data_IF_530908155125
#
_entry.id   IF_530908155125
#
_cell.length_a   1.000
_cell.length_b   1.000
_cell.length_c   1.000
_cell.angle_alpha   90.00
_cell.angle_beta   90.00
_cell.angle_gamma   90.00
#
_symmetry.space_group_name_H-M   'P 1'
#
loop_
_entity.id
_entity.type
_entity.pdbx_description
1 polymer ?
#
# COMPACT_ATOMS: atom_id res chain seq x y z
N UNK A 1 -24.29 14.30 -32.07
CA UNK A 1 -24.17 14.56 -30.82
C UNK A 1 -22.94 12.89 -30.24
N UNK A 2 -21.74 13.09 -30.42
CA UNK A 2 -20.98 11.82 -29.89
C UNK A 2 -21.42 11.28 -28.32
N UNK A 3 -21.90 10.09 -28.35
CA UNK A 3 -21.98 9.78 -26.93
C UNK A 3 -20.58 9.05 -26.81
N UNK A 4 -20.35 9.61 -25.66
CA UNK A 4 -19.14 9.70 -25.00
C UNK A 4 -19.08 8.63 -23.84
N UNK A 5 -18.21 7.77 -24.81
CA UNK A 5 -17.91 6.04 -24.22
C UNK A 5 -17.43 6.26 -23.11
N UNK A 6 -18.18 5.66 -21.58
CA UNK A 6 -17.52 6.02 -20.36
C UNK A 6 -16.55 4.86 -20.40
N UNK A 7 -14.49 5.15 -20.48
CA UNK A 7 -14.15 3.95 -20.55
C UNK A 7 -14.67 3.10 -19.29
N UNK A 8 -14.47 1.55 -18.95
CA UNK A 8 -14.83 1.24 -17.45
C UNK A 8 -13.99 1.37 -16.45
N UNK A 9 -12.32 1.75 -17.16
CA UNK A 9 -11.17 1.84 -16.60
C UNK A 9 -11.98 3.84 -15.92
N UNK A 10 -11.04 3.96 -14.91
CA UNK A 10 -11.41 5.05 -14.37
C UNK A 10 -11.22 6.15 -14.89
N UNK A 11 -10.32 7.46 -14.54
CA UNK A 11 -9.94 8.66 -15.39
C UNK A 11 -8.77 8.70 -15.30
N UNK A 12 -7.75 7.75 -15.17
CA UNK A 12 -6.67 7.10 -15.20
C UNK A 12 -5.93 6.00 -15.72
N UNK A 13 -5.04 6.08 -15.85
CA UNK A 13 -3.98 5.03 -16.31
C UNK A 13 -2.41 4.86 -16.14
N UNK A 14 -2.21 3.97 -16.11
CA UNK A 14 -0.70 3.51 -15.82
C UNK A 14 -0.05 3.59 -17.15
N UNK A 15 1.28 4.25 -17.01
CA UNK A 15 2.05 3.93 -18.53
C UNK A 15 3.82 3.25 -17.69
N UNK A 16 4.40 3.05 -18.59
CA UNK A 16 5.73 2.57 -18.27
C UNK A 16 6.91 2.78 -19.37
N UNK A 17 8.00 3.76 -18.53
CA UNK A 17 8.21 3.92 -19.86
C UNK A 17 10.32 3.40 -19.22
N UNK A 18 10.26 1.71 -19.35
CA UNK A 18 11.04 0.57 -18.85
C UNK A 18 10.88 0.56 -17.56
N UNK A 19 11.60 1.25 -15.99
CA UNK A 19 10.85 1.09 -14.71
C UNK A 19 10.44 2.54 -14.42
N UNK A 20 10.12 3.57 -14.64
CA UNK A 20 9.60 4.41 -14.99
C UNK A 20 8.08 4.02 -14.78
N UNK A 21 7.05 4.18 -13.65
CA UNK A 21 5.75 4.31 -13.36
C UNK A 21 5.29 5.31 -13.44
N UNK A 22 4.31 5.61 -14.65
CA UNK A 22 3.93 7.07 -14.28
C UNK A 22 2.33 6.80 -14.59
N UNK A 23 1.53 7.33 -14.07
CA UNK A 23 -0.10 7.78 -13.50
C UNK A 23 -0.35 8.78 -14.39
N UNK A 24 -1.07 8.55 -15.60
CA UNK A 24 -1.36 9.68 -16.42
C UNK A 24 -2.85 10.00 -16.61
N UNK A 25 -3.50 11.21 -16.83
CA UNK A 25 -4.84 11.23 -16.96
C UNK A 25 -5.12 11.18 -18.27
N UNK A 26 -6.23 10.22 -18.40
CA UNK A 26 -7.12 9.70 -19.77
C UNK A 26 -7.66 10.88 -20.85
N UNK A 27 -8.21 12.27 -20.01
CA UNK A 27 -8.05 13.17 -20.51
C UNK A 27 -7.36 14.61 -20.86
N UNK A 28 -6.66 14.40 -20.27
CA UNK A 28 -5.04 15.44 -20.54
C UNK A 28 -3.91 14.48 -20.14
N UNK A 29 -3.62 14.46 -21.65
CA UNK A 29 -2.93 13.13 -21.96
C UNK A 29 -1.14 13.72 -21.97
N UNK A 30 -1.28 15.12 -21.27
CA UNK A 30 0.23 15.60 -21.05
C UNK A 30 0.06 15.76 -19.11
N UNK A 31 -0.41 15.35 -19.00
CA UNK A 31 -0.69 15.71 -17.04
C UNK A 31 -0.54 14.14 -16.53
N UNK A 32 0.79 14.33 -16.45
CA UNK A 32 1.27 13.15 -15.14
C UNK A 32 0.84 13.87 -14.12
N UNK A 33 -0.28 12.65 -13.27
CA UNK A 33 -0.79 13.17 -11.72
C UNK A 33 0.83 12.70 -10.63
N UNK A 34 1.54 11.62 -10.96
CA UNK A 34 2.12 10.73 -9.99
C UNK A 34 3.50 9.89 -11.19
N UNK A 35 4.74 10.33 -10.98
CA UNK A 35 5.77 9.26 -11.50
C UNK A 35 7.09 8.81 -10.31
N UNK A 36 7.24 7.57 -10.75
CA UNK A 36 7.82 7.09 -9.54
C UNK A 36 9.22 5.73 -10.22
N UNK A 37 9.87 5.57 -9.61
CA UNK A 37 10.79 4.37 -10.10
C UNK A 37 10.25 2.77 -9.27
N UNK A 38 10.05 2.27 -10.30
CA UNK A 38 9.65 0.54 -9.58
C UNK A 38 10.36 -0.54 -10.11
N UNK A 39 10.30 -1.22 -9.80
CA UNK A 39 10.70 -2.72 -9.82
C UNK A 39 10.58 -3.18 -11.03
N UNK A 40 10.99 -4.12 -11.50
CA UNK A 40 11.03 -5.50 -12.71
C UNK A 40 9.15 -5.98 -12.15
N UNK A 41 9.55 -6.61 -11.27
CA UNK A 41 8.43 -7.82 -10.72
C UNK A 41 6.81 -6.42 -10.37
N UNK A 42 7.27 -5.23 -10.16
CA UNK A 42 5.90 -4.35 -10.27
C UNK A 42 5.60 -4.03 -11.12
N UNK A 43 6.28 -4.23 -11.97
CA UNK A 43 6.09 -4.17 -13.75
C UNK A 43 4.94 -5.39 -14.34
N UNK A 44 5.55 -6.64 -14.30
CA UNK A 44 5.38 -7.83 -14.21
C UNK A 44 4.13 -7.85 -13.74
N UNK A 45 3.82 -7.87 -12.28
CA UNK A 45 2.64 -7.82 -11.57
C UNK A 45 1.78 -7.08 -12.22
N UNK A 46 1.79 -6.09 -12.87
CA UNK A 46 1.06 -4.95 -13.00
C UNK A 46 0.51 -5.53 -14.78
N UNK A 47 0.99 -6.18 -15.54
CA UNK A 47 0.78 -6.42 -16.18
C UNK A 47 0.17 -7.65 -15.99
N UNK A 48 -0.14 -8.47 -15.64
CA UNK A 48 -0.86 -9.71 -14.92
C UNK A 48 -1.84 -8.97 -14.75
N UNK A 49 -2.10 -8.15 -13.83
CA UNK A 49 -3.35 -7.60 -13.34
C UNK A 49 -4.09 -6.91 -14.15
N UNK A 50 -3.70 -6.28 -15.01
CA UNK A 50 -4.12 -5.18 -16.17
C UNK A 50 -4.92 -6.24 -17.51
N UNK A 51 -3.75 -7.21 -17.79
CA UNK A 51 -3.97 -6.92 -18.86
C UNK A 51 -4.36 -8.59 -19.06
N UNK A 52 -4.05 -9.79 -18.27
CA UNK A 52 -4.51 -11.08 -17.80
C UNK A 52 -5.79 -11.04 -17.22
N UNK A 53 -5.84 -9.99 -16.17
CA UNK A 53 -7.39 -10.62 -15.24
C UNK A 53 -6.80 -11.08 -14.25
N UNK A 54 -5.46 -11.82 -13.56
CA UNK A 54 -5.32 -12.49 -13.44
C UNK A 54 -4.32 -11.90 -11.78
N UNK A 55 -3.78 -13.06 -10.94
CA UNK A 55 -2.92 -12.36 -9.97
C UNK A 55 -1.98 -13.69 -9.20
N UNK A 56 -0.70 -13.10 -9.58
CA UNK A 56 0.60 -13.59 -8.87
C UNK A 56 0.90 -13.28 -7.78
N UNK A 57 0.86 -14.83 -6.79
CA UNK A 57 0.53 -14.01 -4.84
C UNK A 57 2.58 -13.87 -4.86
N UNK A 58 3.19 -14.59 -5.36
CA UNK A 58 4.58 -15.22 -5.09
C UNK A 58 5.16 -13.77 -5.56
N UNK A 59 5.01 -13.34 -6.93
CA UNK A 59 5.35 -12.08 -7.05
C UNK A 59 4.88 -11.03 -6.12
N UNK A 60 4.03 -10.99 -5.70
CA UNK A 60 3.46 -10.07 -4.68
C UNK A 60 4.27 -9.94 -3.54
N UNK A 61 4.80 -11.33 -2.89
CA UNK A 61 5.73 -11.44 -2.32
C UNK A 61 6.70 -10.96 -2.01
N UNK A 62 7.66 -11.59 -3.35
CA UNK A 62 8.53 -10.49 -3.77
C UNK A 62 8.55 -8.90 -3.60
N UNK A 63 7.46 -8.26 -3.73
CA UNK A 63 7.62 -6.96 -3.91
C UNK A 63 8.35 -6.66 -2.97
N UNK A 64 9.01 -5.24 -3.14
CA UNK A 64 9.19 -4.29 -1.65
C UNK A 64 7.80 -3.67 -1.00
N UNK A 65 7.52 -3.77 0.33
CA UNK A 65 7.02 -3.07 0.76
C UNK A 65 6.54 -1.74 0.35
N UNK A 66 7.25 -0.50 -0.23
CA UNK A 66 7.23 0.56 -1.16
C UNK A 66 6.36 0.10 -2.62
N UNK A 67 6.78 -0.79 -3.23
CA UNK A 67 6.15 -0.94 -4.37
C UNK A 67 4.57 -2.01 -3.99
N UNK A 68 4.22 -2.47 -3.38
CA UNK A 68 3.16 -2.92 -3.09
C UNK A 68 2.47 -1.60 -2.81
N UNK A 69 2.58 -0.73 -1.89
CA UNK A 69 2.08 0.88 -1.80
C UNK A 69 1.53 1.40 -2.62
N UNK A 70 2.82 1.65 -3.58
CA UNK A 70 2.72 2.18 -5.29
C UNK A 70 1.20 1.15 -5.79
N UNK A 71 1.38 -0.07 -5.82
CA UNK A 71 0.59 -0.52 -6.55
C UNK A 71 -0.90 -0.58 -6.00
N UNK A 72 -1.20 -0.69 -4.58
CA UNK A 72 -2.40 -0.37 -4.37
C UNK A 72 -2.57 0.93 -4.66
N UNK A 73 -2.06 1.74 -4.45
CA UNK A 73 -2.61 3.51 -4.89
C UNK A 73 -2.76 3.43 -6.62
N UNK A 74 -1.78 2.73 -7.03
CA UNK A 74 -1.99 2.94 -8.82
C UNK A 74 -3.30 2.01 -9.37
N UNK A 75 -3.78 1.09 -8.48
CA UNK A 75 -4.98 0.41 -9.07
C UNK A 75 -6.33 0.95 -8.76
N UNK A 76 -6.29 1.34 -6.91
CA UNK A 76 -7.31 2.51 -6.95
C UNK A 76 -7.59 3.41 -7.53
N UNK A 77 -6.00 4.00 -7.74
CA UNK A 77 -6.55 5.28 -9.56
C UNK A 77 -6.89 5.07 -10.81
N UNK A 78 -6.47 3.95 -11.35
CA UNK A 78 -7.06 3.70 -12.37
C UNK A 78 -8.38 2.84 -12.60
N UNK A 79 -8.83 2.52 -11.21
CA UNK A 79 -10.37 1.89 -11.00
C UNK A 79 -9.95 0.00 -11.75
N UNK A 80 -8.61 -0.13 -11.15
CA UNK A 80 -8.84 -1.57 -11.80
C UNK A 80 -8.58 -2.29 -10.81
N UNK A 81 -9.82 -3.00 -10.51
CA UNK A 81 -10.15 -4.22 -9.63
C UNK A 81 -9.53 -5.58 -9.46
N UNK A 82 -8.86 -5.51 -8.30
CA UNK A 82 -8.24 -7.28 -7.98
C UNK A 82 -8.10 -7.31 -6.86
N UNK A 83 -9.27 -8.51 -6.69
CA UNK A 83 -9.73 -9.30 -5.86
C UNK A 83 -8.57 -9.61 -4.66
N UNK A 84 -8.01 -10.82 -5.14
CA UNK A 84 -6.81 -11.42 -5.03
C UNK A 84 -5.41 -10.32 -4.16
N UNK A 85 -5.10 -9.63 -5.15
CA UNK A 85 -4.68 -8.37 -4.78
C UNK A 85 -4.74 -7.66 -3.71
N UNK A 86 -6.33 -7.06 -3.35
CA UNK A 86 -6.46 -6.67 -2.15
C UNK A 86 -6.05 -7.82 -0.89
N UNK A 87 -6.70 -8.65 -0.97
CA UNK A 87 -6.37 -9.57 0.07
C UNK A 87 -4.95 -10.01 0.37
N UNK A 88 -4.26 -10.28 -0.19
CA UNK A 88 -2.59 -10.33 -0.36
C UNK A 88 -2.49 -8.51 0.86
N UNK A 89 -2.39 -7.55 -0.07
CA UNK A 89 -2.49 -6.72 0.64
C UNK A 89 -2.54 -6.22 1.83
N UNK A 90 -4.14 -6.61 1.75
CA UNK A 90 -4.40 -6.49 3.79
C UNK A 90 -4.10 -7.50 4.55
N UNK A 91 -3.51 -8.99 4.03
CA UNK A 91 -2.78 -9.46 4.77
C UNK A 91 -1.74 -9.04 5.12
N UNK A 92 -0.69 -8.10 4.67
CA UNK A 92 0.24 -7.85 4.79
C UNK A 92 0.05 -6.72 5.71
N UNK A 93 -0.86 -5.97 5.83
CA UNK A 93 -1.19 -5.00 6.98
C UNK A 93 -1.54 -5.61 8.35
N UNK A 94 -2.26 -7.09 8.01
CA UNK A 94 -2.76 -7.77 9.47
C UNK A 94 -1.22 -8.37 10.26
N UNK A 95 -0.29 -8.94 9.31
CA UNK A 95 0.82 -8.88 9.40
C UNK A 95 1.78 -7.86 11.07
N UNK A 96 1.47 -6.56 10.40
CA UNK A 96 1.59 -5.51 11.48
C UNK A 96 1.22 -5.34 12.76
N UNK A 97 -0.56 -5.83 12.74
CA UNK A 97 -1.01 -5.89 13.64
C UNK A 97 -0.92 -6.84 14.73
N UNK A 98 -0.34 -8.45 13.82
CA UNK A 98 0.19 -9.01 14.78
C UNK A 98 1.13 -9.04 15.12
N UNK A 99 2.57 -8.68 14.68
CA UNK A 99 3.47 -7.71 15.35
C UNK A 99 2.91 -7.09 16.33
N UNK A 100 2.38 -6.29 16.56
CA UNK A 100 2.02 -5.07 17.83
C UNK A 100 1.23 -5.95 18.92
N UNK A 101 0.39 -7.11 18.61
CA UNK A 101 -0.23 -8.11 19.69
C UNK A 101 0.99 -8.87 19.97
N UNK A 102 1.97 -8.96 19.45
CA UNK A 102 3.63 -9.97 19.88
C UNK A 102 4.30 -9.55 21.26
N UNK A 103 4.63 -7.86 20.48
CA UNK A 103 5.33 -6.62 21.22
C UNK A 103 4.25 -6.67 22.60
N UNK A 104 2.79 -6.28 22.58
CA UNK A 104 2.36 -5.68 23.77
C UNK A 104 2.26 -7.07 24.68
N UNK A 105 2.03 -8.16 24.01
CA UNK A 105 2.17 -9.55 25.25
C UNK A 105 3.99 -9.45 25.89
N UNK A 106 5.13 -9.10 25.45
CA UNK A 106 6.11 -9.21 25.62
C UNK A 106 6.66 -8.24 26.53
N UNK A 107 5.63 -7.06 26.52
CA UNK A 107 5.83 -5.81 27.85
C UNK A 107 4.93 -6.78 28.71
N UNK A 108 3.71 -6.82 28.47
CA UNK A 108 3.18 -7.56 29.43
C UNK A 108 3.99 -8.19 30.50
N UNK A 109 4.36 -9.53 30.30
CA UNK A 109 4.92 -10.30 30.99
C UNK A 109 6.54 -9.82 31.74
N UNK A 110 6.92 -8.47 31.23
CA UNK A 110 7.76 -7.27 31.87
C UNK A 110 9.11 -7.55 30.90
N UNK A 111 9.34 -7.54 29.58
CA UNK A 111 10.37 -7.05 28.60
C UNK A 111 10.14 -5.92 28.24
N UNK A 112 10.55 -5.04 28.67
CA UNK A 112 10.95 -3.21 28.72
C UNK A 112 11.96 -3.37 27.57
N UNK A 113 12.20 -3.98 27.19
CA UNK A 113 13.46 -3.88 25.73
C UNK A 113 13.04 -2.66 25.01
N UNK A 114 14.29 -1.58 24.76
CA UNK A 114 13.86 0.05 24.24
C UNK A 114 13.42 -0.32 22.89
N UNK A 115 14.20 -1.60 22.38
CA UNK A 115 14.13 -1.49 21.29
C UNK A 115 12.47 -2.28 20.92
N UNK A 116 11.55 -2.92 21.40
CA UNK A 116 9.95 -3.33 21.15
C UNK A 116 9.47 -2.07 20.97
N UNK A 117 10.12 -1.27 22.16
CA UNK A 117 8.80 0.35 22.08
C UNK A 117 8.79 0.71 21.02
N UNK A 118 10.71 1.06 20.36
CA UNK A 118 10.83 1.66 19.35
C UNK A 118 10.37 1.14 17.94
N UNK A 119 10.02 -0.36 18.12
CA UNK A 119 9.28 -1.12 16.82
C UNK A 119 8.00 -0.86 17.34
N UNK A 120 7.32 -0.97 18.41
CA UNK A 120 5.91 -0.25 18.45
C UNK A 120 5.59 0.83 17.55
N UNK A 121 6.43 1.93 17.86
CA UNK A 121 6.23 3.19 17.36
C UNK A 121 6.56 3.09 15.93
N UNK A 122 7.47 2.01 15.39
CA UNK A 122 7.77 2.45 14.08
C UNK A 122 6.07 1.85 13.12
N UNK A 123 5.74 0.56 13.97
CA UNK A 123 4.95 -0.24 13.10
C UNK A 123 3.38 0.90 13.42
N UNK A 124 3.17 1.43 14.38
CA UNK A 124 1.61 2.22 14.70
C UNK A 124 2.03 3.57 13.68
N UNK A 125 3.31 4.04 13.34
CA UNK A 125 3.46 4.95 12.46
C UNK A 125 2.77 4.53 10.72
N UNK A 126 3.56 3.17 10.21
CA UNK A 126 3.14 2.75 9.02
C UNK A 126 1.57 2.23 9.24
N UNK A 127 1.13 1.85 9.83
CA UNK A 127 -0.10 1.48 10.34
C UNK A 127 -1.60 2.50 10.07
N UNK A 128 -0.83 3.51 10.55
CA UNK A 128 -1.58 5.57 9.98
C UNK A 128 -1.19 5.65 9.09
N UNK A 129 -0.25 5.54 8.36
CA UNK A 129 0.55 6.36 6.86
C UNK A 129 -0.49 5.33 6.08
N UNK A 130 -0.81 4.09 6.40
CA UNK A 130 -1.89 2.98 5.67
C UNK A 130 -3.34 3.11 5.62
N UNK A 131 -3.63 4.54 6.45
CA UNK A 131 -4.71 4.24 6.75
C UNK A 131 -5.87 3.80 7.83
N UNK A 132 -5.33 3.30 8.89
CA UNK A 132 -6.23 1.76 9.30
C UNK A 132 -7.10 2.09 10.43
N UNK A 133 -6.51 3.28 11.08
CA UNK A 133 -7.21 4.18 12.01
C UNK A 133 -6.83 5.63 11.91
N UNK A 134 -7.99 6.26 12.55
CA UNK A 134 -8.14 7.68 12.48
C UNK A 134 -6.86 8.40 13.34
N UNK A 135 -6.55 10.06 12.74
CA UNK A 135 -5.86 11.02 13.53
C UNK A 135 -5.75 10.79 15.42
N UNK A 136 -7.09 10.79 16.07
CA UNK A 136 -7.43 10.87 16.91
C UNK A 136 -7.09 9.66 18.08
N UNK A 137 -6.93 8.65 16.67
CA UNK A 137 -6.73 6.78 17.41
C UNK A 137 -5.29 7.10 17.42
N UNK A 138 -4.80 7.71 16.48
CA UNK A 138 -2.89 7.74 16.40
C UNK A 138 -2.39 9.08 17.64
N UNK A 139 -3.13 9.77 17.66
CA UNK A 139 -2.24 10.95 18.76
C UNK A 139 -2.44 10.43 19.83
N UNK A 140 -3.52 9.07 20.86
CA UNK A 140 -4.03 8.67 22.20
C UNK A 140 -3.05 7.88 22.07
N UNK A 141 -2.29 7.23 20.90
CA UNK A 141 -1.06 6.02 20.84
C UNK A 141 -0.10 7.36 21.20
N UNK A 142 0.38 8.00 20.54
CA UNK A 142 1.26 9.19 20.67
C UNK A 142 1.64 9.19 21.94
N UNK A 143 0.46 9.89 22.60
CA UNK A 143 0.73 10.33 23.96
C UNK A 143 1.03 9.66 25.14
N UNK A 144 0.37 7.96 24.82
CA UNK A 144 0.69 6.58 25.75
C UNK A 144 2.10 6.60 25.29
N UNK A 145 2.59 6.42 24.39
CA UNK A 145 4.36 6.35 24.60
C UNK A 145 5.41 7.00 24.46
N UNK A 146 4.77 8.22 24.70
CA UNK A 146 5.22 9.16 25.96
C UNK A 146 5.24 9.54 26.62
N UNK A 147 4.13 8.81 27.66
CA UNK A 147 3.85 8.82 29.18
C UNK A 147 4.71 7.51 29.55
N UNK A 148 4.87 6.64 29.03
CA UNK A 148 5.55 5.44 29.51
C UNK A 148 7.47 5.38 28.44
N UNK A 149 7.99 6.29 28.15
CA UNK A 149 9.40 6.14 27.96
C UNK A 149 9.77 7.29 29.16
#
# INVERSE_FOLDING_TARGET
MSKRFKSPNGPFHMNFDGLHAQIKSKHAKTRTVRSLLVSHLFVELWRIIEDDKSFDKTMFHQLSESDREVMAYALKRCKIESREFKKAYNLSIGHHVDRLNMIQSAMKIGNDAPELKSEMKQILNKLYDKGVFSHQIYTQFKKYLHENA
#
